data_IF_859357771074
#
_entry.id   IF_859357771074
#
_cell.length_a   1.000
_cell.length_b   1.000
_cell.length_c   1.000
_cell.angle_alpha   90.00
_cell.angle_beta   90.00
_cell.angle_gamma   90.00
#
_symmetry.space_group_name_H-M   'P 1'
#
loop_
_entity.id
_entity.type
_entity.pdbx_description
1 polymer ?
#
# COMPACT_ATOMS: atom_id res chain seq x y z
N UNK A 1 -8.51 -6.25 17.43
CA UNK A 1 -6.63 -6.54 17.42
C UNK A 1 -6.80 -7.08 15.80
N UNK A 2 -5.94 -6.30 14.75
CA UNK A 2 -6.05 -6.90 13.56
C UNK A 2 -5.09 -7.77 13.77
N UNK A 3 -5.23 -9.43 13.06
CA UNK A 3 -4.42 -10.45 13.46
C UNK A 3 -3.38 -10.52 12.10
N UNK A 4 -2.32 -11.11 12.37
CA UNK A 4 -0.76 -10.84 12.37
C UNK A 4 -1.18 -11.53 10.54
N UNK A 5 -1.54 -12.98 10.60
CA UNK A 5 -1.76 -13.27 9.49
C UNK A 5 -2.50 -12.49 8.48
N UNK A 6 -3.40 -11.88 8.65
CA UNK A 6 -4.00 -11.28 7.59
C UNK A 6 -3.44 -9.80 7.32
N UNK A 7 -2.19 -9.55 7.90
CA UNK A 7 -1.23 -8.93 7.10
C UNK A 7 -0.47 -9.38 5.94
N UNK A 8 0.22 -10.46 6.51
CA UNK A 8 1.26 -11.33 6.06
C UNK A 8 0.08 -11.51 4.51
N UNK A 9 -1.26 -11.52 4.63
CA UNK A 9 -2.14 -12.08 3.17
C UNK A 9 -2.45 -10.57 2.58
N UNK A 10 -2.21 -9.75 3.16
CA UNK A 10 -2.60 -8.71 2.21
C UNK A 10 -1.16 -7.96 1.90
N UNK A 11 0.19 -8.20 2.08
CA UNK A 11 1.72 -7.87 1.81
C UNK A 11 1.85 -8.83 0.40
N UNK A 12 1.24 -10.45 0.89
CA UNK A 12 1.58 -11.32 -0.69
C UNK A 12 0.50 -10.74 -1.61
N UNK A 13 -0.88 -10.72 -1.41
CA UNK A 13 -1.84 -10.63 -2.28
C UNK A 13 -1.27 -9.07 -3.55
N UNK A 14 -0.64 -8.09 -2.67
CA UNK A 14 -0.37 -7.05 -3.09
C UNK A 14 1.04 -6.95 -4.04
N UNK A 15 2.18 -8.13 -3.26
CA UNK A 15 3.19 -8.22 -4.12
C UNK A 15 3.25 -9.39 -5.68
N UNK A 16 1.89 -10.15 -5.46
CA UNK A 16 1.50 -10.83 -6.64
C UNK A 16 0.95 -10.14 -7.30
N UNK A 17 0.14 -9.22 -6.85
CA UNK A 17 -0.67 -8.24 -7.77
C UNK A 17 0.38 -7.15 -8.62
N UNK A 18 0.99 -6.87 -8.08
CA UNK A 18 2.72 -5.85 -8.30
C UNK A 18 2.99 -7.00 -9.76
N UNK A 19 3.48 -7.98 -9.13
CA UNK A 19 3.60 -8.92 -10.38
C UNK A 19 3.06 -9.02 -11.71
N UNK A 20 1.70 -9.94 -11.06
CA UNK A 20 0.74 -9.89 -12.54
C UNK A 20 0.64 -9.00 -13.07
N UNK A 21 0.59 -7.65 -12.64
CA UNK A 21 -0.21 -6.48 -13.48
C UNK A 21 1.62 -5.57 -13.86
N UNK A 22 2.85 -6.20 -13.63
CA UNK A 22 3.69 -5.17 -13.92
C UNK A 22 3.91 -3.94 -13.15
N UNK A 23 3.24 -3.77 -12.50
CA UNK A 23 3.19 -2.20 -11.99
C UNK A 23 4.91 -1.82 -11.59
N UNK A 24 5.08 -0.31 -12.28
CA UNK A 24 6.65 0.17 -12.31
C UNK A 24 6.68 0.44 -11.01
N UNK A 25 8.19 -0.13 -10.87
CA UNK A 25 8.58 0.20 -9.37
C UNK A 25 9.09 1.93 -9.01
N UNK A 26 9.40 2.95 -10.27
CA UNK A 26 8.68 4.62 -10.13
C UNK A 26 7.58 4.38 -9.80
N UNK A 27 6.66 3.86 -9.38
CA UNK A 27 5.33 4.57 -8.57
C UNK A 27 5.53 4.61 -7.31
N UNK A 28 6.72 4.31 -6.65
CA UNK A 28 7.04 4.67 -5.38
C UNK A 28 7.92 6.01 -5.05
N UNK A 29 8.16 6.87 -6.06
CA UNK A 29 8.76 8.27 -6.01
C UNK A 29 7.99 9.70 -6.09
N UNK A 30 6.45 9.30 -6.38
CA UNK A 30 5.28 9.78 -5.85
C UNK A 30 5.01 10.28 -4.80
N UNK A 31 4.61 11.34 -3.76
CA UNK A 31 3.44 11.71 -3.03
C UNK A 31 1.90 10.88 -3.08
N UNK A 32 1.81 11.13 -4.54
CA UNK A 32 0.65 10.54 -4.76
C UNK A 32 0.69 8.97 -6.00
N UNK A 33 1.54 8.46 -5.29
CA UNK A 33 1.64 6.95 -6.10
C UNK A 33 0.92 6.32 -5.82
N UNK A 34 0.52 6.21 -4.46
CA UNK A 34 -1.25 5.11 -4.61
C UNK A 34 -2.59 5.60 -5.31
N UNK A 35 -2.34 6.42 -5.46
CA UNK A 35 -3.65 7.31 -6.51
C UNK A 35 -3.04 6.69 -8.10
N UNK A 36 -1.80 7.16 -8.46
CA UNK A 36 -1.37 6.65 -9.77
C UNK A 36 -1.30 5.42 -9.93
N UNK A 37 -1.13 4.52 -9.10
CA UNK A 37 -1.54 2.99 -9.01
C UNK A 37 -3.37 2.71 -8.98
N UNK A 38 -3.75 3.79 -8.75
CA UNK A 38 -5.34 3.09 -8.54
C UNK A 38 -5.91 3.48 -9.78
N UNK A 39 -5.18 4.94 -10.46
CA UNK A 39 -6.10 5.25 -11.38
C UNK A 39 -5.57 4.46 -12.57
N UNK A 40 -4.37 4.00 -12.67
CA UNK A 40 -3.86 2.93 -13.79
C UNK A 40 -4.34 1.32 -13.94
N UNK A 41 -4.38 0.85 -12.78
CA UNK A 41 -4.56 -0.20 -12.47
C UNK A 41 -5.74 -1.09 -11.41
N UNK A 42 -6.68 0.40 -10.81
CA UNK A 42 -7.58 0.07 -10.17
C UNK A 42 -8.75 -1.00 -10.78
N UNK A 43 -8.69 -0.83 -11.94
CA UNK A 43 -9.91 -1.20 -12.72
C UNK A 43 -9.18 -2.72 -12.81
N UNK A 44 -8.38 -3.28 -13.00
CA UNK A 44 -7.49 -4.52 -13.18
C UNK A 44 -7.48 -5.36 -12.02
N UNK A 45 -6.96 -4.57 -10.85
CA UNK A 45 -7.33 -5.03 -9.52
C UNK A 45 -8.71 -5.66 -8.85
N UNK A 46 -9.57 -4.66 -9.03
CA UNK A 46 -10.89 -4.19 -9.38
C UNK A 46 -11.54 -6.14 -9.73
N UNK A 47 -11.43 -6.22 -11.20
CA UNK A 47 -11.74 -7.59 -11.82
C UNK A 47 -11.36 -8.68 -11.35
N UNK A 48 -10.05 -8.64 -10.68
CA UNK A 48 -9.10 -9.99 -9.72
C UNK A 48 -10.19 -9.98 -8.35
N UNK A 49 -10.54 -8.65 -8.02
CA UNK A 49 -11.36 -9.03 -6.63
C UNK A 49 -12.73 -9.39 -6.88
N UNK A 50 -13.46 -8.79 -8.12
CA UNK A 50 -14.66 -9.39 -8.14
C UNK A 50 -15.25 -10.50 -7.95
N UNK A 51 -14.03 -12.00 -8.34
CA UNK A 51 -14.34 -13.07 -8.23
C UNK A 51 -13.76 -13.96 -6.87
N UNK A 52 -13.56 -12.80 -5.85
CA UNK A 52 -13.83 -13.35 -4.53
C UNK A 52 -14.32 -13.78 -3.78
N UNK A 53 -14.33 -14.70 -2.71
CA UNK A 53 -15.64 -14.67 -1.71
C UNK A 53 -15.38 -13.56 -0.56
N UNK A 54 -16.83 -13.39 -0.30
CA UNK A 54 -16.73 -12.15 0.65
C UNK A 54 -16.36 -12.08 1.88
N UNK A 55 -16.09 -13.66 2.51
CA UNK A 55 -14.95 -13.64 3.56
C UNK A 55 -13.29 -13.67 3.25
N UNK A 56 -12.87 -13.42 1.87
CA UNK A 56 -11.94 -13.60 1.37
C UNK A 56 -11.54 -11.93 1.49
N UNK A 57 -12.40 -10.94 0.87
CA UNK A 57 -12.60 -9.93 0.80
C UNK A 57 -12.43 -9.41 2.25
N UNK A 58 -13.23 -9.87 3.16
CA UNK A 58 -13.30 -9.25 4.81
C UNK A 58 -12.04 -9.47 5.31
N UNK A 59 -10.89 -10.43 5.22
CA UNK A 59 -9.62 -10.22 5.60
C UNK A 59 -8.72 -9.10 4.85
N UNK A 60 -9.23 -8.84 3.89
CA UNK A 60 -8.55 -7.85 3.24
C UNK A 60 -9.27 -5.99 3.79
N UNK A 61 -10.57 -6.02 3.59
CA UNK A 61 -11.71 -5.07 4.19
C UNK A 61 -10.87 -4.68 5.62
N UNK A 62 -10.85 -5.41 6.30
CA UNK A 62 -10.18 -5.00 7.78
C UNK A 62 -9.17 -4.10 8.03
N UNK A 63 -7.86 -3.76 6.73
CA UNK A 63 -6.99 -3.16 6.59
C UNK A 63 -7.88 -1.56 6.03
N UNK A 64 -8.65 -1.55 5.59
CA UNK A 64 -9.40 -0.44 5.12
C UNK A 64 -9.67 0.23 6.53
N UNK A 65 -8.84 1.31 6.34
CA UNK A 65 -8.79 2.65 7.62
C UNK A 65 -9.85 3.30 7.34
N UNK A 66 -10.81 3.56 8.08
CA UNK A 66 -11.79 4.67 7.99
C UNK A 66 -11.48 6.35 8.39
N UNK A 67 -12.00 7.45 7.53
CA UNK A 67 -12.30 8.72 7.66
C UNK A 67 -11.14 9.12 8.39
N UNK A 68 -11.11 8.99 9.49
CA UNK A 68 -10.72 9.43 11.01
C UNK A 68 -9.81 8.32 11.91
N UNK A 69 -9.19 7.51 11.08
CA UNK A 69 -8.17 6.40 12.42
C UNK A 69 -6.96 7.33 11.95
N UNK A 70 -5.96 7.25 13.24
CA UNK A 70 -5.04 8.53 13.52
C UNK A 70 -4.03 8.16 12.28
N UNK A 71 -3.56 8.68 11.25
CA UNK A 71 -3.20 9.04 10.51
C UNK A 71 -1.10 9.22 11.44
N UNK A 72 -1.18 8.14 11.97
CA UNK A 72 0.48 8.09 12.72
C UNK A 72 1.38 7.88 11.61
N UNK A 73 2.42 8.86 11.88
CA UNK A 73 3.59 9.10 10.17
C UNK A 73 4.12 8.19 9.90
N UNK A 74 4.02 8.14 8.69
CA UNK A 74 4.43 6.92 7.79
C UNK A 74 3.29 6.02 7.00
N UNK A 75 1.78 6.12 7.03
CA UNK A 75 0.78 5.39 6.30
C UNK A 75 0.01 6.38 5.77
N UNK A 76 -0.18 6.09 4.16
CA UNK A 76 -0.90 7.06 3.55
C UNK A 76 -2.85 6.25 3.94
N UNK A 77 -3.62 7.64 4.06
CA UNK A 77 -5.04 7.40 4.43
C UNK A 77 -5.39 7.13 3.16
N UNK A 78 -6.65 6.53 3.81
CA UNK A 78 -7.24 5.63 2.28
C UNK A 78 -8.21 6.58 1.77
N UNK A 79 -8.69 7.28 2.54
CA UNK A 79 -9.01 9.16 1.90
C UNK A 79 -8.50 9.58 0.81
N UNK A 80 -7.35 9.68 0.70
CA UNK A 80 -6.49 10.26 -0.39
C UNK A 80 -7.12 9.27 -1.93
N UNK A 81 -7.88 8.50 -2.10
CA UNK A 81 -8.07 7.46 -2.88
C UNK A 81 -9.75 7.47 -3.30
N UNK A 82 -10.30 7.91 -2.46
CA UNK A 82 -11.75 7.82 -2.45
C UNK A 82 -12.67 8.89 -1.33
N UNK A 83 -13.34 9.77 -1.72
CA UNK A 83 -13.95 10.60 -1.17
C UNK A 83 -15.59 10.00 -0.70
N UNK A 84 -15.63 9.57 0.95
CA UNK A 84 -16.61 9.96 1.76
C UNK A 84 -17.90 9.47 1.52
N UNK A 85 -18.44 8.63 0.22
CA UNK A 85 -19.70 8.77 -0.16
C UNK A 85 -19.80 6.83 -0.52
N UNK A 86 -20.14 5.80 0.18
CA UNK A 86 -19.94 4.55 -0.29
C UNK A 86 -21.24 3.84 -0.35
N UNK A 87 -21.91 4.08 0.62
CA UNK A 87 -23.22 3.16 0.57
C UNK A 87 -24.27 3.45 -0.73
N UNK A 88 -24.16 4.77 -1.41
CA UNK A 88 -25.28 5.52 -2.27
C UNK A 88 -24.73 5.14 -4.21
N UNK A 89 -23.18 4.71 -3.59
CA UNK A 89 -22.60 4.51 -5.35
C UNK A 89 -22.78 2.96 -5.59
N UNK A 90 -22.90 2.33 -4.67
CA UNK A 90 -22.20 0.53 -4.99
C UNK A 90 -23.51 0.07 -4.85
N UNK A 91 -23.84 -0.65 -6.19
CA UNK A 91 -25.26 -1.97 -6.34
C UNK A 91 -25.43 -2.42 -5.67
N UNK A 92 -24.33 -2.80 -4.64
CA UNK A 92 -24.11 -4.14 -3.70
C UNK A 92 -22.97 -3.76 -2.69
N UNK A 93 -23.56 -4.78 -2.01
CA UNK A 93 -22.48 -4.38 -0.47
C UNK A 93 -21.37 -5.44 -0.78
N UNK A 94 -21.58 -5.99 -1.91
CA UNK A 94 -20.21 -7.35 -2.62
C UNK A 94 -19.29 -5.86 -3.40
N UNK A 95 -19.87 -5.59 -3.83
CA UNK A 95 -18.90 -4.24 -4.75
C UNK A 95 -18.57 -3.04 -3.68
N UNK A 96 -18.87 -2.87 -2.85
CA UNK A 96 -18.45 -1.93 -1.77
C UNK A 96 -16.93 -2.78 -1.01
N UNK A 97 -17.11 -3.76 -0.63
CA UNK A 97 -15.93 -4.72 0.03
C UNK A 97 -15.05 -4.46 -0.97
N UNK A 98 -15.16 -5.19 -2.25
CA UNK A 98 -14.78 -4.99 -3.66
C UNK A 98 -13.38 -3.39 -3.56
N UNK A 99 -14.15 -2.70 -3.79
CA UNK A 99 -13.91 -1.02 -3.61
C UNK A 99 -12.78 -0.97 -2.65
N UNK A 100 -13.43 -1.35 -1.58
CA UNK A 100 -12.11 -1.27 -0.42
C UNK A 100 -11.48 -2.24 0.21
N UNK A 101 -11.32 -3.29 -0.36
CA UNK A 101 -10.24 -4.02 -0.65
C UNK A 101 -9.09 -3.86 -2.07
N UNK A 102 -9.62 -3.04 -2.57
CA UNK A 102 -8.91 -2.68 -3.94
C UNK A 102 -8.21 -1.49 -3.19
N UNK A 103 -8.89 -0.46 -2.60
CA UNK A 103 -7.99 0.66 -1.76
C UNK A 103 -6.95 0.01 -0.52
N UNK A 104 -7.01 -0.84 -0.03
CA UNK A 104 -5.88 -1.59 0.42
C UNK A 104 -4.84 -2.04 0.24
N UNK A 105 -4.92 -2.94 -1.02
CA UNK A 105 -4.05 -3.65 -1.68
C UNK A 105 -3.28 -2.22 -2.56
N UNK A 106 -3.52 -1.44 -3.15
CA UNK A 106 -3.33 -0.01 -4.04
C UNK A 106 -2.30 0.48 -2.71
N UNK A 107 -3.08 0.79 -1.37
CA UNK A 107 -2.41 1.59 -0.33
C UNK A 107 -1.15 0.25 -0.04
N UNK A 108 -1.04 -1.03 -0.03
CA UNK A 108 -0.14 -1.91 0.55
C UNK A 108 0.75 -1.80 -0.19
N UNK A 109 0.54 -2.01 -2.20
CA UNK A 109 1.52 -1.71 -3.43
C UNK A 109 2.36 -0.83 -2.75
N UNK A 110 1.95 0.86 -2.25
CA UNK A 110 2.66 1.82 -2.73
C UNK A 110 3.72 1.63 -1.11
N UNK A 111 3.24 1.41 -0.43
CA UNK A 111 4.05 1.08 0.69
C UNK A 111 5.37 0.07 0.62
N UNK A 112 5.06 -0.95 -0.12
CA UNK A 112 5.86 -1.93 -0.77
C UNK A 112 7.34 -1.13 -1.36
N UNK A 113 6.59 -0.36 -2.38
CA UNK A 113 7.17 0.69 -3.43
C UNK A 113 8.65 1.50 -2.46
N UNK A 114 7.35 2.00 -1.36
CA UNK A 114 7.91 3.25 -1.02
C UNK A 114 9.15 2.97 0.03
N UNK A 115 8.59 1.69 0.28
CA UNK A 115 10.30 1.18 1.84
C UNK A 115 11.29 0.63 0.56
N UNK A 116 10.84 0.06 -0.62
CA UNK A 116 11.88 -0.63 -1.53
C UNK A 116 13.16 0.36 -1.75
N UNK A 117 12.37 1.57 -1.84
CA UNK A 117 13.13 2.77 -2.33
C UNK A 117 14.20 3.30 -1.10
N UNK A 118 13.46 3.87 -0.08
CA UNK A 118 14.52 4.06 1.57
C UNK A 118 15.32 3.11 1.61
N UNK A 119 15.54 2.03 1.18
CA UNK A 119 16.43 0.92 1.00
C UNK A 119 17.20 1.31 0.13
N UNK A 120 17.20 1.53 -1.29
CA UNK A 120 18.61 1.96 -2.38
C UNK A 120 18.80 3.48 -1.78
N UNK A 121 17.93 4.52 -1.28
CA UNK A 121 18.55 5.82 -1.22
C UNK A 121 19.75 5.15 -0.52
N UNK A 122 19.53 4.53 0.64
CA UNK A 122 20.07 4.54 1.97
C UNK A 122 21.44 3.60 1.63
N UNK A 123 21.36 2.70 0.22
CA UNK A 123 22.42 2.22 -0.17
C UNK A 123 23.54 2.84 -0.82
N UNK A 124 22.86 3.98 -1.55
CA UNK A 124 23.17 4.90 -2.92
C UNK A 124 24.17 6.09 -1.85
N UNK A 125 23.70 6.44 -0.81
CA UNK A 125 24.05 7.44 0.48
C UNK A 125 25.50 6.57 0.94
N UNK A 126 25.19 5.66 1.03
CA UNK A 126 26.39 4.49 1.94
C UNK A 126 27.39 4.70 0.39
N UNK A 127 27.01 4.04 -0.57
CA UNK A 127 28.09 4.12 -1.56
C UNK A 127 28.90 5.34 -1.75
N UNK A 128 28.06 6.50 -2.20
CA UNK A 128 28.47 7.62 -2.64
C UNK A 128 29.35 8.17 -1.31
N UNK A 129 28.47 8.57 -0.16
CA UNK A 129 28.84 9.42 0.59
C UNK A 129 29.83 8.73 1.57
N UNK A 130 30.06 7.83 1.99
CA UNK A 130 30.50 6.52 2.73
C UNK A 130 29.98 6.63 3.74
N UNK A 131 30.05 5.22 4.24
CA UNK A 131 29.41 4.82 5.56
C UNK A 131 29.15 5.48 6.91
N UNK A 132 30.00 6.37 7.16
CA UNK A 132 30.47 7.25 8.39
C UNK A 132 30.15 9.07 8.16
N UNK A 133 29.71 9.26 6.80
CA UNK A 133 28.95 10.37 6.43
C UNK A 133 27.53 10.50 7.29
N UNK A 134 27.59 11.77 8.29
CA UNK A 134 25.93 12.42 8.85
C UNK A 134 24.60 11.64 7.97
N UNK A 135 24.99 11.80 7.22
CA UNK A 135 23.67 11.50 6.29
C UNK A 135 23.61 10.38 5.93
N UNK A 136 24.46 9.41 5.37
CA UNK A 136 24.31 7.32 5.00
C UNK A 136 23.59 7.38 6.57
N UNK A 137 24.56 7.80 7.51
CA UNK A 137 24.04 7.01 9.15
C UNK A 137 22.93 7.22 9.35
N UNK A 138 22.10 8.62 9.38
CA UNK A 138 21.14 8.96 9.23
C UNK A 138 19.85 8.04 8.55
N UNK A 139 20.25 7.96 7.24
CA UNK A 139 19.24 7.21 6.31
C UNK A 139 19.58 5.38 7.19
N UNK A 140 20.46 4.96 7.21
CA UNK A 140 20.62 3.94 7.97
C UNK A 140 19.86 3.53 9.50
N UNK A 141 20.24 4.35 10.06
CA UNK A 141 19.24 4.54 11.90
C UNK A 141 17.61 4.31 10.78
N UNK A 142 17.63 4.90 10.11
CA UNK A 142 16.30 4.86 9.93
C UNK A 142 15.54 3.99 8.99
N UNK A 143 16.14 3.39 8.24
CA UNK A 143 15.64 1.90 7.72
C UNK A 143 15.62 0.79 8.67
N UNK A 144 16.64 0.77 9.66
CA UNK A 144 16.82 -0.31 10.97
C UNK A 144 15.49 0.12 12.20
N UNK A 145 15.01 1.14 12.33
CA UNK A 145 14.11 1.28 12.59
C UNK A 145 12.74 1.27 12.13
N UNK A 146 12.82 0.82 10.68
CA UNK A 146 11.42 0.41 10.53
C UNK A 146 11.28 -1.08 10.26
N UNK A 147 12.05 -1.61 10.49
CA UNK A 147 12.11 -3.18 10.53
C UNK A 147 12.35 -3.73 12.06
N UNK A 148 12.01 -3.08 12.78
CA UNK A 148 11.80 -3.43 13.66
C UNK A 148 9.75 -3.72 14.33
#
# INVERSE_FOLDING_TARGET
>A
MRKPRNRQYLTNLATTMIQQLHVPNSMGHSPSGAQNIYEEFGDSIVAKLLVMTPETLGRIVDFGLPYNADVTKGKTALYLVHCGSYCSKYASGHDLLVKIACTAIVAKMYDIFSERMKVEYAQHAQDTLGPDHPVAMRLKAGLERVNR
#
